data_IF_569039750714
#
_entry.id   IF_569039750714
#
_cell.length_a   1.000
_cell.length_b   1.000
_cell.length_c   1.000
_cell.angle_alpha   90.00
_cell.angle_beta   90.00
_cell.angle_gamma   90.00
#
_symmetry.space_group_name_H-M   'P 1'
#
loop_
_entity.id
_entity.type
_entity.pdbx_description
1 polymer ?
#
# COMPACT_ATOMS: atom_id res chain seq x y z
N UNK A 1 -25.65 -23.08 -18.67
CA UNK A 1 -25.39 -23.72 -17.20
C UNK A 1 -23.72 -23.50 -17.55
N UNK A 2 -23.10 -22.67 -16.28
CA UNK A 2 -21.84 -22.09 -15.96
C UNK A 2 -21.48 -21.24 -15.34
N UNK A 3 -21.29 -21.29 -13.98
CA UNK A 3 -20.83 -20.77 -13.02
C UNK A 3 -20.18 -19.97 -13.27
N UNK A 4 -19.52 -18.63 -13.37
CA UNK A 4 -18.46 -17.93 -13.18
C UNK A 4 -17.83 -17.86 -12.34
N UNK A 5 -16.58 -18.35 -11.86
CA UNK A 5 -16.25 -17.84 -10.30
C UNK A 5 -16.01 -16.54 -9.98
N UNK A 6 -16.78 -16.46 -8.68
CA UNK A 6 -17.06 -15.07 -8.53
C UNK A 6 -15.65 -14.74 -7.27
N UNK A 7 -14.97 -14.08 -8.50
CA UNK A 7 -13.48 -13.55 -7.27
C UNK A 7 -13.39 -12.72 -6.67
N UNK A 8 -14.46 -13.19 -5.35
CA UNK A 8 -14.47 -12.48 -4.28
C UNK A 8 -13.40 -13.00 -3.33
N UNK A 9 -12.09 -12.32 -3.37
CA UNK A 9 -11.54 -12.36 -2.32
C UNK A 9 -12.33 -12.32 -0.64
N UNK A 10 -12.54 -13.01 0.07
CA UNK A 10 -13.39 -12.96 0.92
C UNK A 10 -12.48 -12.42 2.51
N UNK A 11 -11.36 -11.83 2.59
CA UNK A 11 -10.29 -11.53 3.12
C UNK A 11 -10.95 -10.84 4.09
N UNK A 12 -11.73 -9.70 3.54
CA UNK A 12 -12.04 -8.45 4.57
C UNK A 12 -13.26 -8.39 5.12
N UNK A 13 -14.24 -10.26 4.56
CA UNK A 13 -15.11 -10.20 5.78
C UNK A 13 -15.21 -10.52 6.71
N UNK A 14 -13.68 -11.02 7.44
CA UNK A 14 -13.25 -11.36 8.80
C UNK A 14 -12.34 -10.62 9.44
N UNK A 15 -12.80 -10.08 10.38
CA UNK A 15 -12.58 -8.76 10.96
C UNK A 15 -10.72 -8.86 11.46
N UNK A 16 -10.31 -10.46 11.62
CA UNK A 16 -8.96 -10.45 11.42
C UNK A 16 -8.00 -9.85 10.64
N UNK A 17 -8.75 -9.53 9.86
CA UNK A 17 -7.87 -9.13 8.65
C UNK A 17 -7.50 -7.75 9.04
N UNK A 18 -7.97 -6.88 9.32
CA UNK A 18 -8.03 -5.36 9.90
C UNK A 18 -6.95 -5.49 11.25
N UNK A 19 -7.22 -6.18 12.10
CA UNK A 19 -5.53 -6.03 12.87
C UNK A 19 -4.33 -7.14 12.30
N UNK A 20 -4.55 -7.64 11.84
CA UNK A 20 -3.45 -8.04 10.60
C UNK A 20 -2.49 -6.80 10.17
N UNK A 21 -3.91 -6.22 8.66
CA UNK A 21 -3.08 -5.45 8.40
C UNK A 21 -2.37 -4.12 9.19
N UNK A 22 -3.32 -3.80 10.78
CA UNK A 22 -2.84 -2.90 11.34
C UNK A 22 -1.34 -3.21 11.91
N UNK A 23 -0.91 -4.46 12.44
CA UNK A 23 0.14 -4.42 12.54
C UNK A 23 1.12 -4.56 11.51
N UNK A 24 0.67 -5.10 10.33
CA UNK A 24 2.08 -4.63 9.16
C UNK A 24 2.33 -3.43 8.89
N UNK A 25 0.55 -2.51 9.58
CA UNK A 25 1.15 -0.58 9.19
C UNK A 25 2.57 -0.60 10.62
N UNK A 26 2.14 -1.13 11.53
CA UNK A 26 3.19 -0.64 12.95
C UNK A 26 4.48 -1.13 12.23
N UNK A 27 4.60 -2.17 11.63
CA UNK A 27 5.95 -2.91 11.76
C UNK A 27 6.63 -1.71 10.58
N UNK A 28 5.58 -1.26 9.14
CA UNK A 28 6.34 -0.33 8.71
C UNK A 28 6.87 0.94 9.16
N UNK A 29 6.25 1.42 10.22
CA UNK A 29 6.19 2.77 10.74
C UNK A 29 7.60 2.60 11.96
N UNK A 30 8.13 1.43 12.21
CA UNK A 30 8.76 1.18 13.03
C UNK A 30 9.91 0.76 12.18
N UNK A 31 10.22 0.88 10.86
CA UNK A 31 10.93 0.77 10.02
C UNK A 31 11.50 1.90 9.56
N UNK A 32 10.68 2.39 9.13
CA UNK A 32 10.69 4.10 8.82
C UNK A 32 11.04 4.58 10.10
N UNK A 33 11.17 4.51 11.34
CA UNK A 33 11.58 5.48 12.37
C UNK A 33 13.27 4.76 12.78
N UNK A 34 13.61 3.86 12.20
CA UNK A 34 14.66 3.17 12.30
C UNK A 34 15.76 3.50 11.12
N UNK A 35 14.89 3.60 10.20
CA UNK A 35 15.78 4.22 8.57
C UNK A 35 15.05 5.47 8.44
N UNK A 36 15.36 6.26 8.67
CA UNK A 36 14.80 8.04 8.56
C UNK A 36 15.36 8.69 7.09
N UNK A 37 16.34 7.92 6.62
CA UNK A 37 17.26 8.17 5.42
C UNK A 37 16.89 7.59 4.09
N UNK A 38 16.38 6.50 4.18
CA UNK A 38 15.31 5.74 3.57
C UNK A 38 14.06 6.21 2.92
N UNK A 39 13.97 6.01 1.74
CA UNK A 39 12.77 7.08 1.26
C UNK A 39 12.20 5.50 0.40
N UNK A 40 10.86 5.94 -0.09
CA UNK A 40 10.04 5.21 -0.78
C UNK A 40 10.79 4.89 -2.26
N UNK A 41 10.65 3.48 -2.44
CA UNK A 41 10.91 3.17 -4.01
C UNK A 41 10.48 2.28 -4.69
N UNK A 42 9.84 2.81 -5.86
CA UNK A 42 10.11 3.82 -6.77
C UNK A 42 9.88 4.78 -6.46
N UNK A 43 10.97 5.88 -6.37
CA UNK A 43 10.72 7.31 -6.40
C UNK A 43 9.74 7.94 -7.46
N UNK A 44 10.05 7.33 -8.74
CA UNK A 44 9.84 7.83 -10.09
C UNK A 44 9.03 6.36 -10.40
N UNK A 45 7.87 6.55 -11.34
CA UNK A 45 7.87 5.11 -12.00
C UNK A 45 8.92 4.85 -13.18
N UNK A 46 8.91 3.51 -13.58
CA UNK A 46 9.71 3.20 -14.19
C UNK A 46 9.49 3.74 -15.89
N UNK A 47 9.97 4.88 -16.17
CA UNK A 47 10.21 4.76 -17.38
C UNK A 47 10.33 3.86 -18.70
N UNK A 48 10.87 2.72 -18.81
CA UNK A 48 10.72 1.56 -19.66
C UNK A 48 9.29 0.76 -19.76
N UNK A 49 8.97 0.80 -20.67
CA UNK A 49 7.62 0.21 -20.82
C UNK A 49 8.58 -1.66 -20.65
N UNK A 50 6.85 -2.34 -19.57
CA UNK A 50 7.88 -3.39 -18.98
C UNK A 50 6.45 -3.85 -17.76
N UNK A 51 6.45 -5.27 -17.29
CA UNK A 51 5.27 -5.21 -15.98
C UNK A 51 5.76 -4.60 -15.32
N UNK A 52 6.88 -4.27 -14.99
CA UNK A 52 7.19 -2.85 -13.52
C UNK A 52 5.94 -1.63 -13.88
N UNK A 53 6.42 -1.41 -14.88
CA UNK A 53 5.34 0.27 -15.56
C UNK A 53 3.83 -0.20 -14.73
N UNK A 54 3.21 -1.29 -15.41
CA UNK A 54 1.79 -1.67 -15.34
C UNK A 54 1.26 -2.12 -13.73
N UNK A 55 2.37 -1.99 -12.73
CA UNK A 55 1.93 -2.84 -11.45
C UNK A 55 2.55 -1.58 -10.34
N UNK A 56 3.54 -1.08 -10.67
CA UNK A 56 4.62 -0.53 -10.07
C UNK A 56 4.56 1.14 -9.48
N UNK A 57 3.76 1.55 -8.29
CA UNK A 57 3.38 3.01 -8.49
C UNK A 57 4.39 3.52 -8.35
N UNK A 58 4.49 4.84 -8.91
CA UNK A 58 5.86 5.89 -8.19
C UNK A 58 5.42 6.51 -7.42
N UNK A 59 6.05 7.40 -6.16
CA UNK A 59 5.56 8.22 -5.33
C UNK A 59 5.10 9.15 -5.63
N UNK A 60 4.44 9.76 -6.89
CA UNK A 60 3.36 10.66 -7.19
C UNK A 60 2.28 10.19 -7.68
N UNK A 61 2.22 8.71 -7.96
CA UNK A 61 1.68 8.04 -9.16
C UNK A 61 0.36 7.77 -8.17
N UNK A 62 -0.91 8.02 -8.22
CA UNK A 62 -2.44 7.75 -8.06
C UNK A 62 -2.44 6.19 -7.91
N UNK A 63 -3.25 5.36 -6.77
CA UNK A 63 -3.18 4.14 -6.62
C UNK A 63 -4.60 4.03 -6.39
N UNK A 64 -5.21 3.37 -7.60
CA UNK A 64 -6.49 3.30 -8.03
C UNK A 64 -6.95 2.14 -6.85
N UNK A 65 -8.34 2.19 -6.28
CA UNK A 65 -9.84 3.05 -7.44
C UNK A 65 -9.74 4.45 -6.79
N UNK A 66 -8.37 5.01 -5.70
CA UNK A 66 -8.19 6.02 -5.26
C UNK A 66 -7.88 7.28 -5.83
N UNK A 67 -7.85 8.27 -5.79
CA UNK A 67 -7.12 9.31 -6.63
C UNK A 67 -5.91 9.75 -5.05
N UNK A 68 -5.52 8.90 -5.17
CA UNK A 68 -4.41 8.83 -3.27
C UNK A 68 -3.12 8.58 -4.16
N UNK A 69 -1.91 9.49 -3.53
CA UNK A 69 -0.42 9.13 -3.74
C UNK A 69 0.32 8.55 -2.72
N UNK A 70 1.17 7.82 -3.15
CA UNK A 70 1.74 6.99 -1.82
C UNK A 70 2.65 8.20 -0.72
N UNK A 71 3.34 9.20 -2.01
CA UNK A 71 3.43 10.44 -1.11
C UNK A 71 2.70 10.79 0.21
N UNK A 72 1.06 10.84 0.18
CA UNK A 72 0.33 11.36 1.20
C UNK A 72 0.08 10.35 2.32
N UNK A 73 0.31 9.26 1.68
CA UNK A 73 0.07 8.21 2.99
C UNK A 73 1.74 7.62 3.86
N UNK A 74 3.00 8.36 3.28
CA UNK A 74 3.89 8.07 4.16
C UNK A 74 4.32 8.56 5.49
N UNK A 75 3.66 9.78 5.76
CA UNK A 75 3.27 10.27 7.07
C UNK A 75 1.36 9.56 7.17
N UNK A 76 2.04 8.76 8.02
CA UNK A 76 0.50 8.49 8.97
C UNK A 76 0.33 9.26 10.34
N UNK A 77 1.46 9.91 10.48
CA UNK A 77 1.05 10.44 12.26
C UNK A 77 0.34 11.46 12.14
N UNK A 78 0.05 11.85 10.90
CA UNK A 78 -1.43 13.31 10.80
C UNK A 78 -2.04 12.46 11.83
N UNK A 79 -2.32 11.45 11.05
CA UNK A 79 -3.75 10.84 11.15
C UNK A 79 -4.10 10.25 12.21
N UNK A 80 -3.43 8.83 12.76
CA UNK A 80 -3.54 7.92 13.42
C UNK A 80 -1.84 8.13 14.51
N UNK A 81 -1.87 7.20 15.59
CA UNK A 81 -0.74 6.84 16.32
C UNK A 81 -1.05 5.52 17.29
N UNK A 82 0.12 4.32 16.59
CA UNK A 82 0.51 3.74 17.35
C UNK A 82 0.91 3.72 18.64
N UNK A 83 0.26 3.21 19.98
CA UNK A 83 0.72 3.05 20.92
C UNK A 83 2.07 2.72 21.36
#
# INVERSE_FOLDING_TARGET
>A
MGRRPDGRGRLPEDPVFWLHHSFIDLLWDRWQKAHPKSAYLPGRKPAAPGRDRDYVFGLDDPMPPWNVTPRKLLDHSKVYRYA
#
